data_IF_465940598262
#
_entry.id   IF_465940598262
#
_cell.length_a   1.000
_cell.length_b   1.000
_cell.length_c   1.000
_cell.angle_alpha   90.00
_cell.angle_beta   90.00
_cell.angle_gamma   90.00
#
_symmetry.space_group_name_H-M   'P 1'
#
loop_
_entity.id
_entity.type
_entity.pdbx_description
1 polymer ?
#
# COMPACT_ATOMS: atom_id res chain seq x y z
N UNK A 1 -24.55 24.51 7.59
CA UNK A 1 -24.28 23.37 7.23
C UNK A 1 -23.16 23.81 6.11
N UNK A 2 -22.18 23.42 6.85
CA UNK A 2 -21.06 23.22 5.80
C UNK A 2 -20.54 21.55 5.23
N UNK A 3 -20.71 21.73 4.14
CA UNK A 3 -20.40 20.74 3.68
C UNK A 3 -19.85 19.51 3.90
N UNK A 4 -20.44 18.16 4.10
CA UNK A 4 -19.21 17.28 4.64
C UNK A 4 -18.04 17.39 3.42
N UNK A 5 -16.95 17.57 3.94
CA UNK A 5 -16.36 17.16 2.86
C UNK A 5 -15.56 15.49 2.42
N UNK A 6 -15.62 15.53 1.84
CA UNK A 6 -15.65 13.98 1.72
C UNK A 6 -13.93 13.57 1.63
N UNK A 7 -13.60 13.91 2.63
CA UNK A 7 -12.09 13.51 2.83
C UNK A 7 -11.86 12.15 2.44
N UNK A 8 -11.55 11.42 1.56
CA UNK A 8 -12.00 10.38 0.90
C UNK A 8 -10.91 9.38 1.30
N UNK A 9 -11.25 9.23 3.04
CA UNK A 9 -10.69 8.28 4.25
C UNK A 9 -10.34 6.85 3.84
N UNK A 10 -10.98 6.40 2.36
CA UNK A 10 -11.55 5.46 2.47
C UNK A 10 -10.42 4.57 1.29
N UNK A 11 -9.47 5.21 0.36
CA UNK A 11 -9.06 4.18 -0.66
C UNK A 11 -7.43 4.68 -1.00
N UNK A 12 -6.76 4.71 -0.04
CA UNK A 12 -5.27 4.31 -0.37
C UNK A 12 -4.90 3.48 0.49
N UNK A 13 -5.29 1.86 0.41
CA UNK A 13 -4.46 0.79 1.29
C UNK A 13 -3.62 0.09 0.05
N UNK A 14 -2.49 1.28 0.02
CA UNK A 14 -1.67 0.45 -0.95
C UNK A 14 -1.01 -0.90 -0.40
N UNK A 15 -1.56 -2.01 -0.59
CA UNK A 15 -0.66 -3.23 -0.59
C UNK A 15 0.20 -4.13 -1.62
N UNK A 16 1.50 -4.13 -1.10
CA UNK A 16 2.35 -4.41 -2.09
C UNK A 16 2.65 -6.08 -1.53
N UNK A 17 2.96 -6.66 -2.56
CA UNK A 17 3.49 -8.85 -2.54
C UNK A 17 4.62 -8.46 -3.40
N UNK A 18 5.82 -8.97 -2.25
CA UNK A 18 7.38 -8.76 -2.92
C UNK A 18 7.24 -10.58 -3.02
N UNK A 19 8.02 -10.91 -3.87
CA UNK A 19 9.12 -12.14 -3.78
C UNK A 19 10.39 -11.96 -2.31
N UNK A 20 10.81 -12.87 -1.58
CA UNK A 20 11.66 -12.80 -0.56
C UNK A 20 12.95 -12.46 -1.32
N UNK A 21 12.73 -12.60 -2.39
CA UNK A 21 14.35 -12.11 -2.78
C UNK A 21 14.65 -10.42 -3.30
N UNK A 22 13.31 -9.89 -3.40
CA UNK A 22 12.87 -8.65 -4.02
C UNK A 22 13.00 -7.46 -3.10
N UNK A 23 14.07 -7.36 -2.31
CA UNK A 23 14.61 -6.39 -1.35
C UNK A 23 14.63 -5.17 -1.61
N UNK A 24 15.10 -5.12 -2.82
CA UNK A 24 15.81 -3.40 -3.34
C UNK A 24 14.49 -2.76 -4.23
N UNK A 25 12.90 -3.93 -4.56
CA UNK A 25 12.13 -3.29 -4.80
C UNK A 25 11.30 -2.61 -3.97
N UNK A 26 11.09 -3.20 -2.44
CA UNK A 26 10.74 -3.27 -1.65
C UNK A 26 10.73 -1.27 -1.06
N UNK A 27 12.78 -1.71 -1.04
CA UNK A 27 13.26 -0.41 -1.03
C UNK A 27 13.00 0.85 -1.56
N UNK A 28 12.74 0.64 -2.41
CA UNK A 28 12.22 1.93 -4.06
C UNK A 28 11.25 2.08 -3.64
N UNK A 29 9.93 0.85 -3.40
CA UNK A 29 8.75 1.11 -3.09
C UNK A 29 8.86 1.76 -1.96
N UNK A 30 9.34 1.83 -0.82
CA UNK A 30 9.12 2.41 -0.01
C UNK A 30 9.50 4.12 -0.04
N UNK A 31 10.59 3.99 -0.31
CA UNK A 31 11.13 5.51 -0.78
C UNK A 31 9.89 6.27 -1.78
N UNK A 32 9.64 6.02 -3.05
CA UNK A 32 8.37 6.36 -3.58
C UNK A 32 7.38 6.70 -2.52
N UNK A 33 6.81 5.73 -1.78
CA UNK A 33 5.81 6.16 -0.89
C UNK A 33 6.07 7.62 0.23
N UNK A 34 7.65 7.35 0.80
CA UNK A 34 7.77 8.52 1.27
C UNK A 34 8.19 10.34 0.72
N UNK A 35 8.84 9.98 -0.63
CA UNK A 35 9.26 11.47 -1.56
C UNK A 35 7.22 11.65 -2.14
N UNK A 36 5.99 10.50 -2.13
CA UNK A 36 4.46 11.24 -2.34
C UNK A 36 4.01 12.35 -0.88
N UNK A 37 4.48 11.12 0.04
CA UNK A 37 3.93 11.64 1.24
C UNK A 37 4.95 13.01 1.70
N UNK A 38 5.82 13.18 1.75
CA UNK A 38 6.54 14.61 1.55
C UNK A 38 5.93 15.80 0.65
N UNK A 39 4.91 15.54 -0.16
CA UNK A 39 4.61 16.15 -0.99
C UNK A 39 3.27 16.92 -1.15
N UNK A 40 3.86 18.11 -0.79
CA UNK A 40 2.68 18.76 0.09
C UNK A 40 1.31 19.52 -1.54
N UNK A 41 1.81 19.35 -2.61
CA UNK A 41 1.07 19.57 -3.79
C UNK A 41 0.34 18.13 -4.27
N UNK A 42 0.61 17.01 -3.51
CA UNK A 42 -0.03 15.55 -4.12
C UNK A 42 -0.61 15.40 -2.43
N UNK A 43 -1.92 14.67 -2.66
CA UNK A 43 -2.93 14.30 -1.76
C UNK A 43 -2.40 15.48 -0.36
N UNK A 44 -2.80 16.41 -0.43
CA UNK A 44 -2.45 17.46 0.59
C UNK A 44 -3.27 17.74 1.99
N UNK A 45 -4.04 16.48 2.05
CA UNK A 45 -4.57 16.64 3.78
C UNK A 45 -4.61 15.09 3.71
N UNK A 46 -4.07 14.13 3.10
CA UNK A 46 -4.08 12.68 3.20
C UNK A 46 -2.73 12.23 3.09
N UNK A 47 -2.14 10.76 3.64
CA UNK A 47 -1.40 10.29 3.24
C UNK A 47 -1.46 9.11 3.29
N UNK A 48 -0.46 8.58 2.24
CA UNK A 48 -0.78 7.20 1.95
C UNK A 48 -0.01 6.23 2.91
N UNK A 49 -0.60 5.36 3.56
CA UNK A 49 -0.37 3.91 3.96
C UNK A 49 -0.14 3.13 3.50
N UNK A 50 0.88 2.03 3.64
CA UNK A 50 0.73 0.78 2.90
C UNK A 50 1.47 -0.67 3.50
N UNK A 51 1.50 -1.39 3.68
CA UNK A 51 1.91 -2.75 4.05
C UNK A 51 2.63 -3.63 3.11
N UNK A 52 3.36 -4.66 3.46
CA UNK A 52 4.20 -5.47 2.72
C UNK A 52 4.36 -6.24 3.35
N UNK A 53 4.55 -7.58 2.50
CA UNK A 53 4.27 -9.22 2.45
C UNK A 53 5.22 -9.58 1.66
N UNK A 54 6.02 -10.35 2.55
CA UNK A 54 7.21 -10.78 1.31
C UNK A 54 6.58 -12.16 0.73
N UNK A 55 6.19 -13.14 0.17
CA UNK A 55 6.11 -14.43 -0.45
C UNK A 55 7.04 -15.34 -1.00
N UNK A 56 7.05 -16.62 -0.95
CA UNK A 56 7.97 -17.15 -1.97
C UNK A 56 7.29 -17.03 -3.32
N UNK A 57 8.18 -16.96 -3.96
CA UNK A 57 7.65 -16.58 -5.72
C UNK A 57 7.56 -17.74 -6.24
N UNK A 58 7.74 -18.87 -5.60
CA UNK A 58 7.54 -20.17 -6.41
C UNK A 58 6.29 -21.23 -5.54
N UNK A 59 5.52 -20.21 -4.79
CA UNK A 59 4.50 -20.75 -3.82
C UNK A 59 2.88 -19.44 -4.31
N UNK A 60 2.37 -19.75 -5.78
CA UNK A 60 1.19 -19.18 -6.25
C UNK A 60 0.08 -19.42 -5.03
N UNK A 61 0.26 -20.41 -4.25
CA UNK A 61 -0.86 -20.54 -3.51
C UNK A 61 -0.86 -19.12 -2.01
N UNK A 62 0.49 -19.16 -1.24
CA UNK A 62 0.65 -17.82 -0.79
C UNK A 62 0.61 -16.56 -0.96
N UNK A 63 0.86 -17.00 -2.81
CA UNK A 63 0.89 -15.21 -2.81
C UNK A 63 -1.10 -14.65 -3.19
N UNK A 64 -1.35 -16.11 -3.60
CA UNK A 64 -2.76 -15.64 -3.20
C UNK A 64 -3.59 -15.62 -2.19
N UNK A 65 -3.14 -16.67 -1.20
CA UNK A 65 -3.66 -16.03 0.13
C UNK A 65 -3.20 -14.70 0.78
N UNK A 66 -1.84 -14.77 0.77
CA UNK A 66 -1.42 -13.24 1.19
C UNK A 66 -2.37 -12.16 0.37
N UNK A 67 -2.57 -12.32 -0.64
CA UNK A 67 -3.66 -11.26 -1.43
C UNK A 67 -4.60 -11.43 -1.51
N UNK A 68 -5.36 -11.82 -0.49
CA UNK A 68 -6.89 -12.35 -0.55
C UNK A 68 -7.30 -12.08 1.37
N UNK A 69 -5.92 -12.04 2.13
CA UNK A 69 -6.17 -12.44 3.72
C UNK A 69 -7.14 -10.43 4.01
N UNK A 70 -6.52 -9.79 3.06
CA UNK A 70 -6.39 -8.65 3.53
C UNK A 70 -8.56 -8.18 2.70
N UNK A 71 -8.44 -8.96 1.44
CA UNK A 71 -10.21 -8.75 1.03
C UNK A 71 -11.18 -9.32 1.87
N UNK A 72 -10.63 -10.10 3.25
CA UNK A 72 -11.73 -10.50 4.03
C UNK A 72 -12.10 -9.44 5.14
N UNK A 73 -11.08 -8.36 5.31
CA UNK A 73 -11.06 -7.74 6.58
C UNK A 73 -11.71 -5.99 6.31
N UNK A 74 -12.18 -5.84 5.17
CA UNK A 74 -13.00 -5.14 4.52
C UNK A 74 -14.56 -4.81 4.47
#
# INVERSE_FOLDING_TARGET
LGLFSPHFNFIIFNWAIFDESAKKDEEVFRMAVADLNQNDEILQTEKITCSVTFVDGNNPFQAVQEGRTFKQIS
#
